data_IF_783847986884
#
_entry.id   IF_783847986884
#
_cell.length_a   1.000
_cell.length_b   1.000
_cell.length_c   1.000
_cell.angle_alpha   90.00
_cell.angle_beta   90.00
_cell.angle_gamma   90.00
#
_symmetry.space_group_name_H-M   'P 1'
#
loop_
_entity.id
_entity.type
_entity.pdbx_description
1 polymer ?
#
# COMPACT_ATOMS: atom_id res chain seq x y z
N UNK A 1 5.17 16.90 -10.45
CA UNK A 1 4.70 16.04 -11.56
C UNK A 1 5.04 15.66 -12.08
N UNK A 2 5.16 14.16 -12.73
CA UNK A 2 5.64 13.76 -13.73
C UNK A 2 4.76 13.02 -14.61
N UNK A 3 3.54 12.98 -14.21
CA UNK A 3 2.50 12.86 -15.48
C UNK A 3 1.16 13.85 -15.59
N UNK A 4 1.70 15.23 -14.91
CA UNK A 4 0.63 16.38 -15.00
C UNK A 4 -0.47 16.28 -14.41
N UNK A 5 -0.94 14.62 -13.84
CA UNK A 5 -2.20 14.76 -12.45
C UNK A 5 -2.18 15.15 -11.25
N UNK A 6 -2.97 15.68 -11.05
CA UNK A 6 -3.41 15.96 -9.29
C UNK A 6 -3.86 15.25 -9.14
N UNK A 7 -3.30 15.13 -7.03
CA UNK A 7 -3.77 13.93 -6.50
C UNK A 7 -5.96 13.93 -6.95
N UNK A 8 -6.61 14.77 -7.01
CA UNK A 8 -7.44 14.51 -6.98
C UNK A 8 -8.16 13.97 -8.96
N UNK A 9 -7.20 14.33 -9.77
CA UNK A 9 -7.78 13.69 -10.97
C UNK A 9 -7.20 12.12 -10.71
N UNK A 10 -5.88 11.58 -10.10
CA UNK A 10 -5.87 10.25 -9.59
C UNK A 10 -6.85 9.77 -8.88
N UNK A 11 -7.74 10.19 -7.79
CA UNK A 11 -8.41 9.55 -7.17
C UNK A 11 -9.88 9.44 -8.17
N UNK A 12 -10.00 10.52 -9.08
CA UNK A 12 -11.00 10.86 -9.74
C UNK A 12 -10.92 9.10 -11.08
N UNK A 13 -9.81 9.01 -11.68
CA UNK A 13 -9.38 7.91 -12.09
C UNK A 13 -9.57 6.39 -11.50
N UNK A 14 -8.97 6.23 -9.99
CA UNK A 14 -9.44 5.16 -9.17
C UNK A 14 -10.82 4.94 -9.32
N UNK A 15 -11.20 6.09 -9.00
CA UNK A 15 -13.19 5.57 -9.01
C UNK A 15 -13.66 5.52 -9.87
N UNK A 16 -13.25 5.79 -11.04
CA UNK A 16 -13.63 5.51 -13.00
C UNK A 16 -13.47 3.53 -12.65
N UNK A 17 -12.30 3.31 -11.65
CA UNK A 17 -11.92 2.22 -12.23
C UNK A 17 -11.06 1.66 -13.30
N UNK A 18 -10.20 2.46 -13.74
CA UNK A 18 -9.09 2.47 -14.91
C UNK A 18 -8.48 1.59 -14.67
N UNK A 19 -7.77 2.00 -13.38
CA UNK A 19 -6.70 0.95 -12.86
C UNK A 19 -7.07 -0.47 -12.60
N UNK A 20 -6.40 -1.80 -12.94
CA UNK A 20 -6.83 -3.06 -13.09
C UNK A 20 -6.13 -3.31 -11.19
N UNK A 21 -7.03 -3.44 -10.68
CA UNK A 21 -6.36 -3.85 -8.80
C UNK A 21 -5.57 -5.01 -8.60
N UNK A 22 -5.78 -6.25 -9.50
CA UNK A 22 -4.71 -6.83 -9.13
C UNK A 22 -3.19 -6.84 -9.83
N UNK A 23 -3.25 -6.20 -11.02
CA UNK A 23 -2.22 -5.81 -11.54
C UNK A 23 -1.39 -4.73 -10.54
N UNK A 24 -2.13 -3.83 -9.97
CA UNK A 24 -1.65 -2.61 -8.95
C UNK A 24 -0.99 -3.25 -7.81
N UNK A 25 -1.95 -4.15 -7.23
CA UNK A 25 -1.48 -5.03 -6.02
C UNK A 25 0.11 -5.53 -6.02
N UNK A 26 -0.24 -6.63 -7.22
CA UNK A 26 1.41 -6.91 -7.73
C UNK A 26 2.74 -6.28 -7.76
N UNK A 27 2.39 -4.56 -7.99
CA UNK A 27 3.31 -3.93 -8.36
C UNK A 27 3.59 -3.30 -7.22
N UNK A 28 2.66 -3.04 -6.29
CA UNK A 28 2.48 -2.22 -5.27
C UNK A 28 3.80 -3.02 -4.07
N UNK A 29 3.07 -4.34 -4.12
CA UNK A 29 4.29 -5.49 -3.63
C UNK A 29 5.32 -5.64 -3.78
N UNK A 30 5.77 -5.59 -4.96
CA UNK A 30 6.86 -5.63 -5.82
C UNK A 30 8.22 -4.31 -4.96
N UNK A 31 7.32 -3.28 -5.34
CA UNK A 31 8.35 -2.42 -4.68
C UNK A 31 8.24 -1.87 -3.27
N UNK A 32 7.35 -2.35 -2.62
CA UNK A 32 7.83 -2.38 -1.23
C UNK A 32 8.47 -3.48 -0.36
N UNK A 33 8.94 -4.47 -1.43
CA UNK A 33 9.66 -5.88 -0.77
C UNK A 33 11.11 -4.90 -1.55
N UNK A 34 11.25 -4.14 -1.83
CA UNK A 34 12.35 -3.70 -2.40
C UNK A 34 13.20 -2.49 -1.53
N UNK A 35 11.91 -1.71 -1.34
CA UNK A 35 11.94 0.10 -0.50
C UNK A 35 12.47 -0.66 1.10
N UNK A 36 11.81 -1.67 1.70
CA UNK A 36 11.82 -1.73 3.13
C UNK A 36 12.67 -2.14 3.62
N UNK A 37 13.79 -3.51 2.96
CA UNK A 37 14.99 -3.34 2.95
C UNK A 37 16.09 -2.13 3.06
N UNK A 38 16.15 -1.38 1.87
CA UNK A 38 16.71 -0.20 1.74
C UNK A 38 16.47 0.56 3.23
N UNK A 39 15.61 0.94 3.41
CA UNK A 39 15.26 1.55 4.84
C UNK A 39 15.68 1.36 6.08
N UNK A 40 15.39 -0.10 6.16
CA UNK A 40 15.84 -0.37 7.61
C UNK A 40 17.79 -0.57 7.19
N UNK A 41 18.45 -0.70 5.93
CA UNK A 41 19.58 -0.89 6.19
C UNK A 41 20.26 0.50 6.31
N UNK A 42 19.32 1.47 6.32
CA UNK A 42 20.01 3.05 6.75
C UNK A 42 19.44 3.21 8.31
N UNK A 43 19.05 1.95 8.70
CA UNK A 43 18.28 2.73 9.97
C UNK A 43 17.12 3.67 10.02
N UNK A 44 16.28 3.13 9.10
CA UNK A 44 14.81 4.25 9.26
C UNK A 44 13.73 3.33 9.24
N UNK A 45 12.83 3.23 10.12
CA UNK A 45 11.68 2.71 10.03
C UNK A 45 10.58 3.51 9.56
N UNK A 46 10.07 3.99 8.34
CA UNK A 46 9.49 4.72 7.93
C UNK A 46 7.67 4.21 8.26
N UNK A 47 7.33 2.87 8.83
CA UNK A 47 6.21 2.13 8.55
C UNK A 47 5.32 1.78 9.79
N UNK A 48 6.43 1.77 10.99
CA UNK A 48 6.27 1.84 12.06
C UNK A 48 4.56 2.37 12.42
N UNK A 49 3.79 1.01 12.80
CA UNK A 49 2.36 1.75 13.23
C UNK A 49 1.55 1.85 12.16
N UNK A 50 1.79 1.89 10.98
CA UNK A 50 1.15 2.21 9.80
C UNK A 50 0.16 0.56 9.77
N UNK A 51 -0.82 1.13 8.57
CA UNK A 51 -1.55 -0.34 8.26
C UNK A 51 -0.34 -1.09 6.73
N UNK A 52 -0.76 -2.36 6.58
CA UNK A 52 0.24 -3.11 6.13
C UNK A 52 -0.93 -3.26 5.19
N UNK A 53 -0.70 -3.23 3.65
CA UNK A 53 -1.76 -3.47 2.70
C UNK A 53 -1.01 -3.31 0.95
N UNK A 54 -1.74 -3.27 0.12
CA UNK A 54 -1.24 -3.32 -1.44
C UNK A 54 -1.84 -1.73 -1.89
N UNK A 55 -2.28 -2.11 -3.32
CA UNK A 55 -3.15 -1.00 -3.47
C UNK A 55 -4.20 -0.94 -2.98
N UNK A 56 -5.06 -1.92 -2.95
CA UNK A 56 -6.22 -1.49 -2.76
C UNK A 56 -6.94 -2.62 -1.85
N UNK A 57 -5.75 -3.75 -1.41
CA UNK A 57 -5.84 -4.40 -0.35
C UNK A 57 -5.24 -4.08 1.07
N UNK A 58 -5.98 -3.53 1.87
CA UNK A 58 -5.37 -3.54 3.41
C UNK A 58 -5.86 -3.86 4.72
N UNK A 59 -4.85 -4.22 5.49
CA UNK A 59 -5.34 -4.95 6.74
C UNK A 59 -4.77 -4.48 7.94
N UNK A 60 -5.44 -3.79 8.41
CA UNK A 60 -4.98 -2.95 9.57
C UNK A 60 -4.86 -3.97 10.88
N UNK A 61 -3.64 -3.36 11.84
CA UNK A 61 -3.63 -4.32 13.01
C UNK A 61 -5.04 -4.58 14.33
N UNK A 62 -5.85 -4.14 13.95
CA UNK A 62 -6.62 -4.14 14.74
C UNK A 62 -7.79 -5.59 14.41
N UNK A 63 -7.87 -5.44 12.77
CA UNK A 63 -8.40 -6.30 11.95
C UNK A 63 -7.67 -7.53 12.68
N UNK A 64 -6.59 -7.84 12.18
CA UNK A 64 -5.82 -8.60 12.51
C UNK A 64 -5.63 -9.53 13.94
N UNK A 65 -5.49 -8.46 14.91
CA UNK A 65 -5.48 -8.96 15.96
C UNK A 65 -7.08 -9.39 16.42
N UNK A 66 -8.00 -8.87 16.14
CA UNK A 66 -9.28 -9.96 16.18
C UNK A 66 -9.32 -10.92 15.23
N UNK A 67 -9.29 -11.10 14.49
CA UNK A 67 -9.04 -12.64 13.72
C UNK A 67 -8.37 -13.21 14.53
N UNK A 68 -6.95 -13.24 14.84
CA UNK A 68 -6.24 -13.69 16.11
C UNK A 68 -7.27 -14.42 17.58
N UNK A 69 -7.74 -13.54 18.16
CA UNK A 69 -8.33 -13.97 19.23
C UNK A 69 -9.88 -13.98 18.96
N UNK A 70 -9.90 -14.91 18.03
CA UNK A 70 -11.57 -15.41 17.64
C UNK A 70 -11.36 -17.03 16.96
N UNK A 71 -9.29 -17.46 17.11
CA UNK A 71 -9.01 -18.45 17.25
C UNK A 71 -9.28 -19.23 18.62
#
# INVERSE_FOLDING_TARGET
NVTGLTVKDFELLVSLGVFNSALMNDAVYKFKRYEDPSLVYMGVDRHSGQDIGLYDTVLRRSEYEAILAEE
#
